data_IF_622023855607
#
_entry.id   IF_622023855607
#
_cell.length_a   1.000
_cell.length_b   1.000
_cell.length_c   1.000
_cell.angle_alpha   90.00
_cell.angle_beta   90.00
_cell.angle_gamma   90.00
#
_symmetry.space_group_name_H-M   'P 1'
#
loop_
_entity.id
_entity.type
_entity.pdbx_description
1 polymer ?
#
# COMPACT_ATOMS: atom_id res chain seq x y z
N UNK A 1 57.69 63.09 -4.91
CA UNK A 1 56.65 61.77 -4.57
C UNK A 1 55.01 60.94 -4.52
N UNK A 2 55.13 61.12 -6.03
CA UNK A 2 53.64 60.56 -6.71
C UNK A 2 52.99 59.25 -5.89
N UNK A 3 52.69 59.16 -5.27
CA UNK A 3 51.81 57.72 -4.78
C UNK A 3 50.56 57.36 -5.56
N UNK A 4 50.68 56.49 -6.47
CA UNK A 4 49.71 55.72 -7.34
C UNK A 4 48.95 54.86 -6.81
N UNK A 5 47.75 55.49 -6.35
CA UNK A 5 46.27 54.32 -6.25
C UNK A 5 45.90 53.46 -7.24
N UNK A 6 46.14 52.09 -7.09
CA UNK A 6 45.66 51.28 -8.01
C UNK A 6 44.11 50.75 -7.22
N UNK A 7 43.36 51.31 -7.99
CA UNK A 7 41.89 50.90 -7.59
C UNK A 7 41.82 48.87 -8.19
N UNK A 8 41.49 47.98 -7.17
CA UNK A 8 41.10 47.06 -7.38
C UNK A 8 39.60 46.57 -7.59
N UNK A 9 39.01 46.34 -8.74
CA UNK A 9 37.99 46.32 -9.57
C UNK A 9 37.47 44.93 -8.55
N UNK A 10 36.50 44.61 -7.83
CA UNK A 10 35.80 42.88 -7.19
C UNK A 10 34.59 43.15 -8.25
N UNK A 11 34.93 41.76 -9.24
CA UNK A 11 33.43 41.60 -9.70
C UNK A 11 33.10 40.61 -8.79
N UNK A 12 31.56 40.77 -8.20
CA UNK A 12 31.09 39.81 -7.57
C UNK A 12 30.09 39.08 -8.73
N UNK A 13 30.06 37.69 -8.76
CA UNK A 13 29.55 36.91 -9.87
C UNK A 13 28.44 36.44 -9.07
N UNK A 14 27.18 36.98 -9.24
CA UNK A 14 25.45 36.61 -8.36
C UNK A 14 25.44 35.23 -9.43
N UNK A 15 25.46 34.07 -8.27
CA UNK A 15 25.43 32.31 -8.56
C UNK A 15 23.90 33.00 -8.20
N UNK A 16 22.59 32.67 -9.48
CA UNK A 16 21.25 32.79 -9.03
C UNK A 16 21.19 30.99 -8.39
N UNK A 17 20.98 30.32 -7.66
CA UNK A 17 20.25 29.69 -6.86
C UNK A 17 18.78 29.39 -7.83
N UNK A 18 18.55 28.45 -9.26
CA UNK A 18 17.10 28.01 -9.15
C UNK A 18 16.66 27.34 -8.33
N UNK A 19 16.22 27.90 -7.60
CA UNK A 19 15.17 26.97 -7.01
C UNK A 19 14.41 25.34 -7.63
N UNK A 20 13.71 24.52 -6.68
CA UNK A 20 13.36 23.71 -7.68
C UNK A 20 11.98 24.12 -8.23
N UNK A 21 11.68 24.01 -9.52
CA UNK A 21 10.98 24.47 -10.59
C UNK A 21 9.47 23.96 -10.01
N UNK A 22 8.60 25.11 -9.59
CA UNK A 22 7.43 24.95 -9.22
C UNK A 22 6.55 24.08 -10.09
N UNK A 23 6.30 23.06 -9.46
CA UNK A 23 5.39 22.07 -10.16
C UNK A 23 4.19 23.08 -10.16
N UNK A 24 3.71 23.04 -11.03
CA UNK A 24 2.55 23.46 -11.44
C UNK A 24 1.19 23.08 -10.77
N UNK A 25 0.05 23.86 -10.01
CA UNK A 25 -0.76 23.40 -8.75
C UNK A 25 -1.75 22.93 -10.43
N UNK A 26 -1.61 21.92 -10.44
CA UNK A 26 -2.50 20.87 -11.23
C UNK A 26 -3.60 20.82 -10.27
N UNK A 27 -5.19 21.01 -10.75
CA UNK A 27 -6.20 21.34 -9.03
C UNK A 27 -6.19 19.79 -9.04
N UNK A 28 -6.33 19.79 -7.85
CA UNK A 28 -6.61 17.91 -8.22
C UNK A 28 -7.51 17.19 -8.51
N UNK A 29 -7.55 16.22 -9.48
CA UNK A 29 -8.54 15.70 -9.72
C UNK A 29 -9.37 15.45 -9.04
N UNK A 30 -10.79 15.79 -9.21
CA UNK A 30 -12.07 15.09 -8.43
C UNK A 30 -11.98 13.61 -8.29
N UNK A 31 -11.34 13.11 -7.01
CA UNK A 31 -11.00 11.35 -6.58
C UNK A 31 -12.63 11.21 -5.70
N UNK A 32 -13.93 12.38 -5.70
CA UNK A 32 -14.74 12.25 -4.83
C UNK A 32 -15.59 11.00 -5.80
N UNK A 33 -15.52 10.42 -7.18
CA UNK A 33 -16.43 9.78 -8.16
C UNK A 33 -15.84 9.16 -8.53
N UNK A 34 -16.07 7.28 -9.09
CA UNK A 34 -15.63 6.40 -9.41
C UNK A 34 -14.30 5.66 -8.86
N UNK A 35 -13.78 4.96 -9.26
CA UNK A 35 -12.66 4.46 -8.57
C UNK A 35 -10.89 4.70 -8.73
N UNK A 36 -10.76 4.27 -7.62
CA UNK A 36 -9.12 4.98 -7.11
C UNK A 36 -8.29 4.39 -6.72
N UNK A 37 -7.13 4.33 -6.51
CA UNK A 37 -6.35 3.20 -5.67
C UNK A 37 -5.43 4.31 -5.36
N UNK A 38 -5.24 4.23 -4.17
CA UNK A 38 -4.08 5.26 -3.42
C UNK A 38 -3.23 4.43 -2.88
N UNK A 39 -1.66 4.56 -3.22
CA UNK A 39 -0.76 3.39 -2.36
C UNK A 39 -0.56 4.13 -0.85
N UNK A 40 -1.13 4.02 0.22
CA UNK A 40 -0.73 4.14 1.70
C UNK A 40 0.81 3.90 1.87
N UNK A 41 1.10 2.91 1.30
CA UNK A 41 2.65 2.26 2.09
C UNK A 41 3.06 1.07 1.11
N UNK A 42 3.94 1.47 0.67
CA UNK A 42 5.01 0.68 -0.60
C UNK A 42 5.72 -0.35 0.24
N UNK A 43 6.04 -0.04 1.27
CA UNK A 43 7.45 -0.61 1.91
C UNK A 43 7.38 -1.94 2.10
N UNK A 44 8.27 -2.76 2.78
CA UNK A 44 8.19 -3.54 3.22
C UNK A 44 9.22 -3.97 3.99
N UNK A 45 9.56 -5.00 5.28
CA UNK A 45 9.80 -5.14 6.04
C UNK A 45 11.20 -4.54 6.64
N UNK A 46 12.15 -3.78 5.25
CA UNK A 46 13.31 -3.09 5.58
C UNK A 46 13.06 -1.66 5.95
N UNK A 47 13.26 -1.11 7.35
CA UNK A 47 12.96 0.16 8.12
C UNK A 47 13.70 1.53 6.89
N UNK A 48 12.75 1.54 5.83
CA UNK A 48 13.04 3.04 4.81
C UNK A 48 12.15 3.98 5.28
N UNK A 49 12.77 5.09 6.01
CA UNK A 49 11.87 5.91 6.51
C UNK A 49 10.96 7.20 5.41
N UNK A 50 11.35 6.79 3.92
CA UNK A 50 10.53 7.33 2.78
C UNK A 50 9.21 6.45 2.36
N UNK A 51 9.18 5.48 2.67
CA UNK A 51 8.46 3.98 2.84
C UNK A 51 7.89 4.26 4.00
N UNK A 52 6.09 3.74 4.34
CA UNK A 52 5.41 2.87 4.90
C UNK A 52 5.35 1.42 4.89
N UNK A 53 4.97 0.98 5.84
CA UNK A 53 4.89 -0.71 5.27
C UNK A 53 3.24 -0.86 4.16
N UNK A 54 3.38 -2.07 3.76
CA UNK A 54 2.22 -2.07 2.73
C UNK A 54 0.65 -1.79 3.43
N UNK A 55 0.25 -1.06 2.83
CA UNK A 55 -1.27 -0.81 2.97
C UNK A 55 -1.72 0.05 1.52
N UNK A 56 -2.80 -0.42 0.82
CA UNK A 56 -3.74 0.24 -0.38
C UNK A 56 -4.80 0.24 0.35
N UNK A 57 -5.31 1.74 -0.62
CA UNK A 57 -6.66 1.93 -0.65
C UNK A 57 -7.09 1.97 -1.92
N UNK A 58 -8.71 1.47 -1.99
CA UNK A 58 -9.46 0.83 -3.11
C UNK A 58 -10.31 2.43 -3.17
N UNK A 59 -10.73 3.04 -3.44
CA UNK A 59 -11.79 4.14 -3.06
C UNK A 59 -12.70 4.13 -4.22
N UNK A 60 -13.91 3.95 -3.85
CA UNK A 60 -14.86 3.96 -4.79
C UNK A 60 -16.43 4.84 -4.11
N UNK A 61 -16.44 5.88 -4.97
CA UNK A 61 -17.62 6.70 -4.64
C UNK A 61 -17.26 7.72 -3.56
N UNK A 62 -16.32 8.03 -3.03
CA UNK A 62 -16.13 8.44 -1.78
C UNK A 62 -16.02 7.39 -0.73
N UNK A 63 -15.88 6.24 -0.53
CA UNK A 63 -15.70 5.28 0.31
C UNK A 63 -13.96 4.23 0.13
N UNK A 64 -13.37 4.35 1.20
CA UNK A 64 -12.87 3.66 1.32
C UNK A 64 -12.41 1.87 1.64
N UNK A 65 -11.97 1.16 0.87
CA UNK A 65 -11.27 -0.36 1.38
C UNK A 65 -10.10 -0.68 1.68
N UNK A 66 -9.22 -0.43 2.44
CA UNK A 66 -8.16 -1.10 2.47
C UNK A 66 -7.79 -2.54 2.29
N UNK A 67 -6.41 -2.67 2.05
CA UNK A 67 -5.65 -3.73 1.81
C UNK A 67 -4.22 -3.66 2.51
N UNK A 68 -3.99 -4.37 3.63
CA UNK A 68 -3.27 -4.80 4.51
C UNK A 68 -3.05 -3.33 5.62
N UNK A 69 -2.68 -3.71 6.23
CA UNK A 69 -2.33 -2.48 7.58
C UNK A 69 -1.10 -2.37 8.06
N UNK A 70 0.01 -1.66 7.25
CA UNK A 70 1.50 -1.70 7.16
C UNK A 70 1.38 -0.59 8.13
N UNK A 71 2.51 -0.73 8.75
CA UNK A 71 3.04 0.41 9.92
C UNK A 71 2.90 1.56 9.01
N UNK A 72 2.10 2.75 9.78
CA UNK A 72 2.15 4.27 9.46
C UNK A 72 0.54 4.09 8.40
N UNK A 73 0.14 2.84 7.88
CA UNK A 73 -1.40 3.27 7.17
C UNK A 73 -2.04 4.85 7.85
N UNK A 74 -2.54 4.96 8.82
CA UNK A 74 -3.72 5.80 9.41
C UNK A 74 -2.58 7.20 9.02
N UNK A 75 -1.34 7.42 9.68
CA UNK A 75 -0.91 8.41 9.02
C UNK A 75 -0.55 8.70 7.50
N UNK A 76 -1.08 7.95 6.69
CA UNK A 76 -0.66 8.03 5.20
C UNK A 76 -1.96 8.36 5.10
N UNK A 77 -2.87 7.94 4.85
CA UNK A 77 -4.44 8.01 4.59
C UNK A 77 -4.42 9.37 5.14
N UNK A 78 -3.85 9.95 6.18
CA UNK A 78 -4.45 11.52 6.32
C UNK A 78 -3.90 12.49 5.65
N UNK A 79 -2.70 12.05 5.42
CA UNK A 79 -1.66 12.86 4.02
C UNK A 79 -2.69 12.70 2.34
N UNK A 80 -2.81 11.32 2.43
CA UNK A 80 -3.52 11.54 1.23
C UNK A 80 -4.85 11.68 1.27
N UNK A 81 -5.55 12.05 2.45
CA UNK A 81 -6.70 12.76 2.47
C UNK A 81 -6.26 13.89 2.32
N UNK A 82 -5.39 15.06 2.73
CA UNK A 82 -5.31 15.81 2.81
C UNK A 82 -5.18 16.62 1.51
N UNK A 83 -4.15 15.32 0.75
CA UNK A 83 -3.41 15.84 -0.64
C UNK A 83 -4.33 16.33 -1.73
N UNK A 84 -4.78 15.06 -1.63
CA UNK A 84 -5.90 14.92 -2.69
C UNK A 84 -7.27 15.19 -2.69
N UNK A 85 -7.41 16.08 -0.99
CA UNK A 85 -9.23 16.19 -0.58
C UNK A 85 -9.89 15.28 -0.48
N UNK A 86 -9.72 14.15 -0.35
CA UNK A 86 -10.26 12.65 -0.19
C UNK A 86 -10.69 12.55 1.14
N UNK A 87 -12.42 12.86 1.47
CA UNK A 87 -12.81 12.78 2.77
C UNK A 87 -12.76 10.88 3.45
N UNK A 88 -12.95 10.31 2.28
CA UNK A 88 -13.06 8.93 2.19
C UNK A 88 -11.80 8.48 2.99
N UNK A 89 -10.63 9.05 2.54
CA UNK A 89 -9.07 8.64 3.91
C UNK A 89 -8.99 9.48 5.12
N UNK A 90 -9.92 10.42 5.57
CA UNK A 90 -9.87 10.73 6.77
C UNK A 90 -10.39 9.64 8.48
N UNK A 91 -9.14 9.56 9.15
CA UNK A 91 -9.66 8.84 9.76
C UNK A 91 -10.29 8.09 10.38
N UNK A 92 -11.67 8.95 10.61
CA UNK A 92 -13.15 8.52 10.98
C UNK A 92 -13.79 7.54 10.11
N UNK A 93 -13.42 7.72 8.60
CA UNK A 93 -14.16 6.87 7.23
C UNK A 93 -13.60 5.48 7.40
N UNK A 94 -12.12 5.31 7.77
CA UNK A 94 -11.60 4.05 7.82
C UNK A 94 -11.81 2.85 8.33
N UNK A 95 -12.92 2.27 8.01
CA UNK A 95 -13.96 1.40 8.81
C UNK A 95 -13.92 -0.35 8.37
N UNK A 96 -13.18 -0.50 7.23
CA UNK A 96 -13.11 -1.49 6.71
C UNK A 96 -11.47 -1.55 6.00
N UNK A 97 -11.03 -3.10 6.52
CA UNK A 97 -10.04 -3.55 6.04
C UNK A 97 -9.73 -5.13 5.57
N UNK A 98 -8.91 -5.63 4.65
CA UNK A 98 -8.79 -6.66 4.44
C UNK A 98 -7.62 -7.19 4.40
N UNK A 99 -7.34 -7.86 4.83
CA UNK A 99 -5.74 -8.52 5.28
C UNK A 99 -5.18 -9.47 4.38
N UNK A 100 -4.18 -9.58 3.64
CA UNK A 100 -3.99 -10.57 2.72
C UNK A 100 -2.81 -12.30 3.62
N UNK A 101 -1.92 -11.48 4.43
CA UNK A 101 -1.77 -12.37 5.46
C UNK A 101 -1.07 -11.59 6.59
N UNK A 102 -0.54 -12.60 8.04
CA UNK A 102 -0.36 -12.29 8.90
C UNK A 102 1.03 -11.55 9.31
N UNK A 103 2.23 -11.18 8.19
CA UNK A 103 3.21 -10.79 8.40
C UNK A 103 3.44 -9.81 9.10
N UNK A 104 4.16 -9.34 10.19
CA UNK A 104 3.92 -8.33 10.68
C UNK A 104 4.72 -6.83 9.94
N UNK A 105 4.67 -6.73 8.86
CA UNK A 105 5.17 -5.62 8.05
C UNK A 105 3.40 -5.34 7.26
N UNK A 106 2.55 -6.35 7.31
CA UNK A 106 1.23 -5.76 7.17
C UNK A 106 0.68 -5.65 7.80
N UNK A 107 0.73 -6.21 9.22
CA UNK A 107 -0.41 -6.22 10.42
C UNK A 107 -0.01 -5.06 11.50
N UNK A 108 1.37 -4.61 11.47
CA UNK A 108 1.84 -3.80 12.83
C UNK A 108 1.26 -2.38 12.68
N UNK A 109 0.58 -1.96 11.82
CA UNK A 109 -0.50 -0.75 11.74
C UNK A 109 -2.01 -1.11 12.18
N UNK A 110 -2.12 -2.30 12.14
CA UNK A 110 -3.57 -2.62 12.47
C UNK A 110 -4.25 -2.41 13.71
N UNK A 111 -3.15 -2.28 15.01
CA UNK A 111 -3.84 -1.54 16.26
C UNK A 111 -3.78 -0.06 15.83
N UNK A 112 -2.94 1.00 15.16
CA UNK A 112 -3.13 1.88 15.18
C UNK A 112 -4.41 2.20 13.92
N UNK A 113 -4.79 1.75 13.34
CA UNK A 113 -6.09 1.52 12.93
C UNK A 113 -7.36 1.46 13.31
N UNK A 114 -7.25 0.42 14.89
CA UNK A 114 -8.25 -0.14 15.12
C UNK A 114 -8.18 1.92 16.20
N UNK A 115 -7.18 1.82 17.07
CA UNK A 115 -7.75 2.66 17.94
C UNK A 115 -7.40 4.33 17.29
N UNK A 116 -6.92 4.75 16.83
CA UNK A 116 -6.67 6.24 16.16
C UNK A 116 -7.88 6.49 15.52
N UNK A 117 -8.22 6.24 14.61
CA UNK A 117 -9.56 6.53 14.11
C UNK A 117 -10.46 6.45 15.04
N UNK A 118 -11.09 6.07 16.29
CA UNK A 118 -12.02 5.29 17.00
C UNK A 118 -11.56 7.00 18.31
N UNK A 119 -10.34 7.38 18.48
CA UNK A 119 -10.19 8.49 19.27
C UNK A 119 -10.59 9.76 17.88
N UNK A 120 -10.50 9.59 16.76
CA UNK A 120 -10.98 10.47 15.84
C UNK A 120 -12.21 10.71 15.12
N UNK A 121 -13.40 10.51 15.88
CA UNK A 121 -14.99 10.47 15.97
C UNK A 121 -15.12 8.89 14.83
N UNK A 122 -14.41 8.33 14.84
CA UNK A 122 -15.43 7.01 14.39
C UNK A 122 -15.75 6.12 15.19
N UNK A 123 -17.16 6.14 14.61
CA UNK A 123 -18.86 5.54 16.33
C UNK A 123 -18.45 4.49 15.40
N UNK A 124 -18.00 3.82 14.74
CA UNK A 124 -18.68 2.10 14.09
C UNK A 124 -17.34 1.40 14.79
N UNK A 125 -17.52 0.39 14.66
CA UNK A 125 -16.41 -0.98 14.99
C UNK A 125 -15.68 -1.24 13.61
N UNK A 126 -14.28 -0.80 13.57
CA UNK A 126 -13.69 -1.69 12.29
C UNK A 126 -13.66 -3.08 11.65
N UNK A 127 -14.40 -3.11 10.47
CA UNK A 127 -14.80 -4.45 10.09
C UNK A 127 -13.09 -4.96 9.18
N UNK A 128 -12.64 -6.37 10.09
CA UNK A 128 -11.39 -6.70 9.55
C UNK A 128 -12.06 -8.24 8.84
N UNK A 129 -11.31 -8.35 7.71
CA UNK A 129 -11.12 -9.54 6.77
C UNK A 129 -10.12 -10.34 6.48
N UNK A 130 -9.87 -11.47 6.71
CA UNK A 130 -8.50 -11.82 7.32
C UNK A 130 -8.27 -13.36 7.13
N UNK A 131 -7.06 -13.62 6.82
CA UNK A 131 -6.92 -15.42 6.51
C UNK A 131 -7.41 -15.79 8.55
N UNK A 132 -7.19 -17.50 8.61
CA UNK A 132 -7.48 -17.97 9.30
C UNK A 132 -6.35 -17.43 10.72
N UNK A 133 -6.57 -17.06 11.92
CA UNK A 133 -5.73 -16.63 13.02
C UNK A 133 -5.57 -15.24 13.20
N UNK A 134 -6.52 -14.51 12.16
CA UNK A 134 -6.56 -12.61 12.22
C UNK A 134 -7.64 -12.44 13.55
N UNK A 135 -8.84 -13.39 14.06
CA UNK A 135 -9.60 -13.86 15.01
C UNK A 135 -8.31 -13.12 16.20
N UNK A 136 -7.84 -14.23 16.57
CA UNK A 136 -6.93 -14.51 17.46
C UNK A 136 -5.98 -13.45 17.95
N UNK A 137 -5.43 -13.00 16.93
CA UNK A 137 -4.68 -11.81 16.89
C UNK A 137 -5.40 -10.30 16.96
N UNK A 138 -6.78 -9.98 16.23
CA UNK A 138 -7.27 -9.36 16.75
C UNK A 138 -7.77 -8.77 18.82
N UNK A 139 -7.97 -10.25 18.89
CA UNK A 139 -8.25 -10.63 20.48
C UNK A 139 -7.38 -10.22 21.39
N UNK A 140 -6.46 -10.40 21.04
CA UNK A 140 -4.94 -10.19 21.73
C UNK A 140 -4.83 -8.61 21.55
N UNK A 141 -5.06 -7.69 20.72
CA UNK A 141 -4.48 -6.68 20.52
C UNK A 141 -5.41 -5.96 21.35
N UNK A 142 -7.02 -5.86 21.13
CA UNK A 142 -8.17 -5.47 22.13
C UNK A 142 -7.87 -5.41 23.51
N UNK A 143 -7.05 -6.46 23.97
CA UNK A 143 -6.97 -6.83 25.26
C UNK A 143 -5.61 -5.98 25.63
N UNK A 144 -4.67 -5.95 24.80
CA UNK A 144 -3.60 -5.22 25.10
C UNK A 144 -3.73 -3.48 25.44
N UNK A 145 -4.58 -3.03 24.48
CA UNK A 145 -5.00 -1.88 24.92
C UNK A 145 -6.41 -1.68 25.62
N UNK A 146 -6.31 -2.63 26.71
CA UNK A 146 -7.77 -2.30 27.27
C UNK A 146 -7.73 -1.35 28.71
N UNK A 147 -6.41 -0.77 28.86
CA UNK A 147 -6.56 0.00 30.01
C UNK A 147 -6.69 1.33 29.40
N UNK A 148 -6.06 1.81 27.88
CA UNK A 148 -6.32 2.70 26.97
C UNK A 148 -7.72 3.09 27.14
N UNK A 149 -8.70 1.89 26.77
CA UNK A 149 -10.27 1.69 26.57
C UNK A 149 -10.53 2.42 27.47
N UNK A 150 -10.47 1.75 28.32
CA UNK A 150 -10.90 2.47 30.11
C UNK A 150 -11.04 3.49 30.67
N UNK A 151 -9.65 4.01 30.13
CA UNK A 151 -9.26 5.49 30.76
C UNK A 151 -10.15 6.61 30.09
N UNK A 152 -10.06 6.19 28.60
CA UNK A 152 -10.76 6.72 27.51
C UNK A 152 -12.88 6.79 27.76
N UNK A 153 -13.00 5.81 27.99
CA UNK A 153 -14.57 5.42 27.87
C UNK A 153 -14.94 6.14 29.22
N UNK A 154 -14.37 5.93 30.41
CA UNK A 154 -14.48 6.36 32.17
C UNK A 154 -13.70 7.65 32.10
N UNK A 155 -13.28 8.11 31.48
CA UNK A 155 -12.37 9.63 31.91
C UNK A 155 -12.85 10.84 31.26
N UNK A 156 -13.04 11.78 31.17
CA UNK A 156 -12.92 13.15 30.78
C UNK A 156 -13.32 13.23 29.24
N UNK A 157 -12.58 12.35 28.15
CA UNK A 157 -12.26 12.41 26.98
C UNK A 157 -13.97 12.11 26.56
N UNK A 158 -14.40 12.93 25.56
CA UNK A 158 -15.35 12.66 24.59
C UNK A 158 -14.98 11.48 23.90
N UNK A 159 -15.82 10.68 23.72
CA UNK A 159 -15.60 9.36 22.91
C UNK A 159 -16.51 8.45 22.96
N UNK A 160 -16.95 7.75 21.90
CA UNK A 160 -18.19 6.66 21.87
C UNK A 160 -17.80 5.35 22.01
N UNK A 161 -18.48 4.72 22.59
CA UNK A 161 -18.33 3.09 23.15
C UNK A 161 -18.19 1.87 21.97
N UNK A 162 -18.12 2.69 20.39
CA UNK A 162 -18.02 1.18 19.19
C UNK A 162 -17.02 1.61 18.45
N UNK A 163 -16.44 2.83 18.63
CA UNK A 163 -15.35 2.44 17.57
C UNK A 163 -14.23 2.08 17.38
N UNK A 164 -14.30 2.02 19.10
CA UNK A 164 -12.69 0.97 19.51
C UNK A 164 -12.94 -0.75 18.90
N UNK A 165 -13.68 -1.08 18.60
CA UNK A 165 -14.32 -2.54 18.35
C UNK A 165 -13.76 -2.88 17.22
N UNK A 166 -13.78 -4.07 17.13
CA UNK A 166 -13.67 -4.52 15.54
C UNK A 166 -14.74 -5.97 15.89
N UNK A 167 -15.26 -5.96 14.24
CA UNK A 167 -16.15 -7.14 13.81
C UNK A 167 -15.17 -8.06 13.00
N UNK A 168 -14.51 -9.17 13.30
CA UNK A 168 -13.87 -9.61 12.62
C UNK A 168 -14.09 -10.77 11.70
N UNK A 169 -13.85 -11.48 10.52
CA UNK A 169 -14.19 -11.78 9.88
C UNK A 169 -12.86 -13.09 9.09
N UNK A 170 -12.82 -14.21 9.61
CA UNK A 170 -11.96 -15.23 8.72
C UNK A 170 -12.54 -15.39 7.55
N UNK A 171 -11.54 -15.49 6.56
CA UNK A 171 -12.24 -15.69 4.94
C UNK A 171 -11.57 -16.90 4.42
N UNK A 172 -11.84 -17.78 3.39
CA UNK A 172 -11.97 -18.50 2.58
C UNK A 172 -11.69 -18.09 0.99
N UNK A 173 -11.28 -18.47 -0.09
CA UNK A 173 -11.28 -17.92 -1.33
C UNK A 173 -12.60 -17.91 -1.90
N UNK A 174 -13.05 -16.81 -2.38
CA UNK A 174 -13.74 -16.76 -3.02
C UNK A 174 -14.26 -15.26 -2.60
N UNK A 175 -15.58 -15.08 -3.08
CA UNK A 175 -16.30 -13.55 -2.70
C UNK A 175 -16.10 -13.31 -1.14
N UNK A 176 -15.82 -12.35 -0.62
CA UNK A 176 -16.01 -12.48 0.73
C UNK A 176 -16.39 -10.97 1.35
N UNK A 177 -16.51 -10.34 0.75
CA UNK A 177 -17.18 -8.83 0.87
C UNK A 177 -18.16 -8.65 -0.39
N UNK A 178 -19.52 -7.83 0.10
CA UNK A 178 -19.97 -7.18 -0.99
C UNK A 178 -20.88 -5.94 -0.92
N UNK A 179 -21.26 -5.13 -1.12
CA UNK A 179 -22.12 -3.67 -1.27
C UNK A 179 -22.53 -3.57 -2.43
N UNK A 180 -23.25 -2.09 -2.56
CA UNK A 180 -23.66 -1.50 -3.46
C UNK A 180 -22.47 -1.10 -4.29
N UNK A 181 -21.25 -1.09 -4.08
CA UNK A 181 -20.61 0.06 -4.80
C UNK A 181 -19.43 -1.55 -5.07
N UNK A 182 -18.87 -2.02 -4.42
CA UNK A 182 -17.73 -2.98 -4.87
C UNK A 182 -18.18 -4.29 -4.50
N UNK A 183 -17.51 -5.02 -5.34
CA UNK A 183 -17.40 -6.60 -5.13
C UNK A 183 -15.67 -7.45 -4.69
N UNK A 184 -15.68 -8.32 -3.32
CA UNK A 184 -14.02 -8.64 -3.15
C UNK A 184 -14.21 -10.04 -2.61
N UNK A 185 -13.23 -10.48 -3.74
CA UNK A 185 -12.89 -11.82 -3.32
C UNK A 185 -11.83 -11.88 -3.14
N UNK A 186 -11.62 -12.52 -2.56
CA UNK A 186 -9.74 -13.40 -1.65
C UNK A 186 -9.43 -14.36 -3.14
N UNK A 187 -8.51 -14.34 -3.67
CA UNK A 187 -7.26 -14.71 -4.69
C UNK A 187 -6.55 -16.02 -3.54
N UNK A 188 -6.52 -17.14 -3.30
CA UNK A 188 -5.44 -18.04 -2.74
C UNK A 188 -4.09 -17.53 -3.78
N UNK A 189 -3.22 -16.92 -2.80
CA UNK A 189 -1.48 -17.10 -3.69
C UNK A 189 -0.78 -18.02 -2.50
N UNK A 190 0.33 -18.66 -3.04
CA UNK A 190 1.28 -18.97 -2.35
C UNK A 190 2.45 -17.82 -1.91
N UNK A 191 2.77 -18.18 -0.53
CA UNK A 191 3.22 -16.92 -0.13
C UNK A 191 4.35 -17.82 1.13
N UNK A 192 5.96 -18.56 1.00
CA UNK A 192 6.26 -19.01 1.67
C UNK A 192 6.08 -20.57 2.50
N UNK A 193 5.60 -20.65 3.55
CA UNK A 193 4.99 -21.37 4.26
C UNK A 193 3.81 -21.40 5.12
N UNK A 194 3.17 -20.06 4.53
CA UNK A 194 1.90 -19.71 5.00
C UNK A 194 0.96 -20.65 4.42
N UNK A 195 0.30 -21.07 5.37
CA UNK A 195 -0.88 -21.99 4.64
C UNK A 195 -2.30 -21.50 4.02
N UNK A 196 -2.24 -19.90 4.37
CA UNK A 196 -3.52 -19.03 4.01
C UNK A 196 -2.59 -17.83 3.57
N UNK A 197 -2.39 -17.51 2.13
CA UNK A 197 -2.25 -15.96 1.83
C UNK A 197 -3.08 -15.68 0.63
N UNK A 198 -3.55 -14.42 0.84
CA UNK A 198 -4.15 -13.72 -0.48
C UNK A 198 -4.07 -12.40 -1.16
N UNK A 199 -4.44 -12.62 -2.27
CA UNK A 199 -4.29 -11.23 -3.13
C UNK A 199 -5.86 -11.29 -3.29
N UNK A 200 -6.30 -9.99 -3.24
CA UNK A 200 -7.83 -9.41 -3.52
C UNK A 200 -8.02 -8.76 -4.89
N UNK A 201 -9.00 -9.49 -5.70
CA UNK A 201 -10.35 -8.49 -6.81
C UNK A 201 -10.80 -7.50 -6.40
N UNK A 202 -10.80 -6.19 -6.73
CA UNK A 202 -11.94 -5.71 -6.01
C UNK A 202 -12.90 -5.50 -7.56
N UNK A 203 -14.02 -5.73 -7.85
CA UNK A 203 -14.91 -5.31 -8.96
C UNK A 203 -15.52 -4.10 -8.85
N UNK A 204 -15.75 -3.42 -9.46
CA UNK A 204 -16.23 -2.18 -9.10
C UNK A 204 -17.38 -1.48 -10.49
N UNK A 205 -18.32 -0.63 -10.47
CA UNK A 205 -19.09 -0.29 -11.72
C UNK A 205 -18.14 -0.10 -12.85
N UNK A 206 -16.89 0.35 -12.59
CA UNK A 206 -16.18 1.21 -13.41
C UNK A 206 -14.79 0.83 -13.84
N UNK A 207 -14.18 -0.21 -12.62
CA UNK A 207 -13.07 -0.91 -12.89
C UNK A 207 -12.90 -2.54 -12.33
N UNK A 208 -11.95 -2.87 -12.95
CA UNK A 208 -11.52 -4.25 -11.68
C UNK A 208 -10.32 -3.89 -11.42
N UNK A 209 -9.71 -4.36 -10.40
CA UNK A 209 -8.59 -4.17 -10.00
C UNK A 209 -8.23 -5.38 -8.83
N UNK A 210 -6.82 -5.68 -9.52
CA UNK A 210 -6.07 -6.89 -8.58
C UNK A 210 -5.00 -6.53 -7.57
N UNK A 211 -5.14 -7.05 -6.43
CA UNK A 211 -4.15 -6.70 -5.34
C UNK A 211 -3.39 -8.27 -5.63
N UNK A 212 -2.05 -8.31 -5.26
CA UNK A 212 -1.72 -9.67 -5.49
C UNK A 212 -1.59 -9.89 -3.88
N UNK A 213 -1.17 -8.90 -2.69
CA UNK A 213 -0.38 -9.58 -1.32
C UNK A 213 1.25 -9.76 -1.71
N UNK A 214 1.51 -10.23 -0.87
CA UNK A 214 2.91 -10.80 -1.07
C UNK A 214 2.51 -12.48 -1.67
N UNK A 215 3.40 -12.99 -2.49
CA UNK A 215 3.35 -14.00 -3.78
C UNK A 215 4.23 -14.76 -4.30
N UNK A 216 4.49 -15.81 -4.55
CA UNK A 216 5.27 -16.60 -5.60
C UNK A 216 4.28 -16.53 -6.98
N UNK A 217 4.77 -16.27 -8.00
CA UNK A 217 4.15 -16.55 -9.25
C UNK A 217 2.78 -17.36 -9.04
N UNK A 218 1.56 -16.93 -9.27
CA UNK A 218 0.48 -17.64 -9.40
C UNK A 218 -0.81 -17.47 -10.34
N UNK A 219 -1.01 -18.73 -10.99
CA UNK A 219 -1.93 -19.03 -12.16
C UNK A 219 -3.42 -18.03 -11.67
N UNK A 220 -3.75 -18.51 -10.72
CA UNK A 220 -5.06 -17.83 -9.20
C UNK A 220 -5.12 -16.05 -9.91
N UNK A 221 -3.91 -15.21 -9.76
CA UNK A 221 -3.74 -14.08 -10.21
C UNK A 221 -3.59 -13.33 -11.46
N UNK A 222 -3.24 -14.63 -12.39
CA UNK A 222 -3.16 -14.28 -13.74
C UNK A 222 -4.99 -14.59 -14.48
N UNK A 223 -5.78 -15.80 -13.23
CA UNK A 223 -7.20 -15.24 -13.90
C UNK A 223 -7.80 -14.90 -13.09
N UNK A 224 -7.47 -14.26 -12.15
CA UNK A 224 -8.33 -13.29 -11.77
C UNK A 224 -8.08 -11.71 -12.32
N UNK A 225 -7.23 -11.49 -13.07
CA UNK A 225 -6.77 -10.23 -13.61
C UNK A 225 -7.29 -10.78 -15.11
N UNK A 226 -6.95 -11.04 -15.81
CA UNK A 226 -7.27 -11.76 -17.11
C UNK A 226 -7.91 -10.28 -17.72
N UNK A 227 -7.14 -9.53 -18.06
CA UNK A 227 -7.51 -8.47 -18.62
C UNK A 227 -7.89 -7.12 -17.80
N UNK A 228 -7.39 -7.07 -16.22
CA UNK A 228 -8.24 -6.31 -15.68
C UNK A 228 -7.65 -4.91 -15.60
N UNK A 229 -8.21 -4.19 -15.43
CA UNK A 229 -7.68 -1.87 -15.14
C UNK A 229 -6.37 -2.08 -14.89
N UNK A 230 -5.95 -3.09 -13.38
CA UNK A 230 -5.51 -2.10 -12.63
C UNK A 230 -4.55 -3.63 -11.97
N UNK A 231 -3.58 -3.94 -12.00
CA UNK A 231 -2.75 -5.11 -11.03
C UNK A 231 -2.20 -4.42 -10.29
N UNK A 232 -1.79 -4.39 -9.07
CA UNK A 232 -1.15 -4.00 -8.10
C UNK A 232 -0.07 -5.57 -7.62
N UNK A 233 1.29 -5.40 -7.71
CA UNK A 233 1.83 -6.52 -7.58
C UNK A 233 2.99 -6.36 -6.76
N UNK A 234 3.35 -6.87 -5.89
CA UNK A 234 4.82 -7.35 -5.42
C UNK A 234 6.22 -7.78 -6.12
N UNK A 235 7.06 -7.32 -5.76
CA UNK A 235 8.09 -7.51 -6.89
C UNK A 235 9.80 -7.77 -6.34
N UNK A 236 10.52 -8.35 -6.42
CA UNK A 236 11.83 -8.26 -5.61
C UNK A 236 12.55 -8.13 -7.40
N UNK A 237 14.27 -7.33 -7.10
CA UNK A 237 14.89 -7.15 -8.54
C UNK A 237 15.82 -8.60 -8.40
N UNK A 238 15.58 -8.90 -9.88
CA UNK A 238 16.26 -10.38 -10.00
C UNK A 238 18.06 -10.17 -10.32
N UNK A 239 18.33 -9.31 -10.44
CA UNK A 239 19.42 -8.58 -10.24
C UNK A 239 20.14 -8.51 -8.71
N UNK A 240 19.35 -7.77 -7.74
CA UNK A 240 19.80 -7.94 -6.84
C UNK A 240 19.92 -9.44 -5.97
N UNK A 241 18.71 -9.50 -6.35
CA UNK A 241 18.39 -10.76 -5.51
C UNK A 241 19.86 -12.03 -6.07
N UNK A 242 20.60 -11.96 -7.29
CA UNK A 242 21.29 -12.76 -7.76
C UNK A 242 22.66 -12.43 -6.41
N UNK A 243 23.14 -10.91 -5.63
CA UNK A 243 23.80 -10.56 -5.30
C UNK A 243 23.85 -11.21 -3.89
N UNK A 244 22.35 -12.08 -3.24
CA UNK A 244 22.36 -12.54 -1.96
C UNK A 244 22.84 -13.51 -1.53
N UNK A 245 23.05 -13.38 -0.33
CA UNK A 245 23.71 -15.15 0.16
C UNK A 245 22.27 -16.47 0.21
N UNK A 246 22.97 -17.52 -0.17
CA UNK A 246 22.18 -18.43 -0.90
C UNK A 246 21.22 -19.13 -0.25
N UNK A 247 21.08 -18.27 0.99
CA UNK A 247 20.06 -18.66 2.21
C UNK A 247 18.78 -17.40 1.97
N UNK A 248 19.06 -16.43 1.33
CA UNK A 248 18.33 -15.30 1.18
C UNK A 248 17.59 -15.14 0.00
N UNK A 249 18.76 -16.04 -1.46
CA UNK A 249 17.94 -16.65 -2.47
C UNK A 249 16.92 -17.70 -2.47
N UNK A 250 17.19 -18.20 -1.32
CA UNK A 250 16.11 -19.60 -1.47
C UNK A 250 14.83 -18.85 -0.80
N UNK A 251 15.05 -18.46 0.30
CA UNK A 251 13.65 -17.53 0.91
C UNK A 251 13.01 -16.71 -0.04
N UNK A 252 13.57 -15.77 -0.84
CA UNK A 252 12.89 -14.50 -1.65
C UNK A 252 12.22 -15.69 -2.84
N UNK A 253 12.85 -16.48 -3.06
CA UNK A 253 12.51 -17.31 -4.34
C UNK A 253 11.33 -18.10 -4.38
N UNK A 254 11.24 -18.80 -2.61
CA UNK A 254 10.35 -19.33 -1.72
C UNK A 254 8.61 -18.43 -1.92
N UNK A 255 9.24 -17.16 -1.70
CA UNK A 255 7.85 -16.36 -0.68
C UNK A 255 7.68 -15.22 -1.74
N UNK A 256 8.53 -14.57 -2.58
CA UNK A 256 8.31 -13.72 -3.52
C UNK A 256 8.07 -13.93 -5.10
N UNK A 257 7.89 -13.12 -6.05
CA UNK A 257 7.65 -13.14 -7.08
C UNK A 257 8.99 -12.14 -7.40
N UNK A 258 10.04 -12.98 -8.51
CA UNK A 258 11.31 -11.22 -9.22
C UNK A 258 10.52 -11.23 -10.41
N UNK A 259 11.55 -9.91 -10.42
CA UNK A 259 10.66 -8.90 -11.59
C UNK A 259 10.73 -9.82 -13.21
N UNK A 260 11.18 -10.84 -13.40
CA UNK A 260 11.49 -11.34 -14.70
C UNK A 260 10.15 -12.08 -14.68
N UNK A 261 9.62 -13.12 -13.58
CA UNK A 261 8.86 -13.69 -13.35
C UNK A 261 7.46 -13.04 -13.26
N UNK A 262 7.58 -11.72 -12.94
CA UNK A 262 6.22 -10.71 -12.74
C UNK A 262 6.06 -10.61 -14.08
N UNK A 263 7.43 -10.01 -15.09
CA UNK A 263 6.64 -9.93 -16.57
C UNK A 263 6.73 -11.25 -17.18
N UNK A 264 6.37 -12.06 -16.69
CA UNK A 264 5.82 -13.61 -17.44
C UNK A 264 4.32 -13.55 -17.24
N UNK A 265 4.07 -13.01 -16.11
CA UNK A 265 2.51 -13.17 -15.24
C UNK A 265 1.83 -12.75 -15.96
N UNK A 266 2.37 -10.63 -15.75
CA UNK A 266 1.55 -9.66 -16.39
C UNK A 266 1.63 -9.71 -17.86
N UNK A 267 2.60 -10.52 -18.46
CA UNK A 267 2.19 -10.76 -20.34
C UNK A 267 0.81 -11.64 -20.60
N UNK A 268 0.83 -12.58 -19.44
CA UNK A 268 -0.33 -13.62 -19.55
C UNK A 268 -2.01 -12.96 -18.92
N UNK A 269 -1.57 -12.28 -17.77
CA UNK A 269 -2.59 -11.76 -17.26
C UNK A 269 -3.17 -10.52 -18.03
N UNK A 270 -2.12 -9.70 -18.65
CA UNK A 270 -2.75 -8.82 -19.36
C UNK A 270 -3.40 -7.34 -19.18
N UNK A 271 -3.12 -6.86 -17.95
CA UNK A 271 -3.53 -5.73 -17.36
C UNK A 271 -3.28 -4.59 -18.28
N UNK A 272 -4.05 -3.67 -17.95
CA UNK A 272 -4.11 -2.33 -18.48
C UNK A 272 -3.20 -1.36 -17.34
N UNK A 273 -2.75 -1.34 -16.65
CA UNK A 273 -1.73 -0.87 -15.78
C UNK A 273 -1.50 -2.21 -14.73
N UNK A 274 0.01 -2.10 -15.07
CA UNK A 274 0.25 -3.19 -13.54
C UNK A 274 1.85 -1.97 -12.57
N UNK A 275 0.86 -2.10 -11.88
CA UNK A 275 1.98 -0.98 -10.34
C UNK A 275 2.85 -1.89 -9.66
N UNK A 276 3.93 -1.98 -9.80
CA UNK A 276 4.91 -2.73 -8.75
C UNK A 276 4.53 -1.32 -7.07
N UNK A 277 4.13 -2.43 -6.09
CA UNK A 277 4.85 -1.61 -4.66
C UNK A 277 5.58 -2.89 -4.07
N UNK A 278 5.42 -3.07 -2.59
CA UNK A 278 6.28 -3.95 -2.03
C UNK A 278 7.59 -3.84 -3.06
N UNK A 279 8.37 -3.40 -3.16
CA UNK A 279 9.64 -3.55 -3.52
C UNK A 279 10.77 -4.07 -3.03
N UNK A 280 11.20 -4.75 -2.81
CA UNK A 280 12.33 -5.81 -2.62
C UNK A 280 13.53 -5.35 -3.71
N UNK A 281 13.87 -4.21 -3.66
CA UNK A 281 15.02 -3.62 -4.62
C UNK A 281 16.07 -4.17 -4.73
N UNK A 282 16.34 -4.77 -3.33
CA UNK A 282 18.22 -4.96 -3.19
C UNK A 282 19.15 -4.26 -3.46
N UNK A 283 18.71 -3.16 -3.72
CA UNK A 283 19.82 -1.99 -4.57
C UNK A 283 19.99 -1.88 -6.05
N UNK A 284 18.81 -2.31 -6.54
CA UNK A 284 18.70 -1.89 -7.95
C UNK A 284 17.45 -0.65 -8.24
N UNK A 285 17.86 -0.08 -9.10
CA UNK A 285 16.71 1.35 -9.18
C UNK A 285 15.75 0.66 -9.52
N UNK A 286 14.57 1.58 -10.17
CA UNK A 286 13.15 1.24 -10.23
C UNK A 286 13.47 1.00 -11.95
N UNK A 287 14.14 1.64 -12.53
CA UNK A 287 13.95 1.39 -13.88
C UNK A 287 14.77 0.31 -14.27
N UNK A 288 15.88 -0.44 -13.61
CA UNK A 288 16.08 -1.63 -13.78
C UNK A 288 14.98 -2.54 -13.57
N UNK A 289 14.48 -2.62 -12.30
CA UNK A 289 13.55 -3.86 -11.97
C UNK A 289 12.21 -3.50 -13.18
N UNK A 290 11.91 -2.15 -13.63
CA UNK A 290 11.16 -2.54 -14.91
C UNK A 290 12.13 -2.87 -16.01
N UNK A 291 12.92 -2.85 -16.27
CA UNK A 291 13.52 -3.13 -16.99
C UNK A 291 13.66 -5.02 -17.40
N UNK A 292 13.82 -5.27 -15.83
CA UNK A 292 13.73 -6.52 -15.67
C UNK A 292 12.43 -7.83 -15.89
N UNK A 293 11.43 -6.83 -15.64
CA UNK A 293 9.66 -6.77 -15.86
C UNK A 293 9.52 -7.03 -17.62
N UNK A 294 10.53 -6.34 -18.19
CA UNK A 294 10.44 -6.30 -19.50
C UNK A 294 10.91 -7.40 -20.34
N UNK A 295 12.18 -7.45 -19.53
CA UNK A 295 13.13 -8.89 -19.81
C UNK A 295 11.86 -10.10 -19.98
N UNK A 296 11.00 -10.06 -18.53
CA UNK A 296 10.08 -11.16 -18.95
C UNK A 296 8.80 -11.44 -19.92
N UNK A 297 8.80 -10.44 -20.83
CA UNK A 297 8.10 -10.52 -21.72
C UNK A 297 6.44 -9.34 -21.75
N UNK A 298 6.56 -8.92 -20.67
CA UNK A 298 5.53 -7.92 -20.28
C UNK A 298 5.48 -6.44 -21.56
N UNK A 299 4.72 -6.03 -22.03
CA UNK A 299 5.15 -4.76 -23.07
C UNK A 299 3.58 -3.59 -23.01
N UNK A 300 3.08 -3.77 -21.77
CA UNK A 300 2.03 -2.96 -21.52
C UNK A 300 2.35 -2.44 -20.75
N UNK A 301 1.63 -0.61 -20.28
CA UNK A 301 2.02 -0.24 -19.03
C UNK A 301 2.73 -0.77 -17.96
N UNK A 302 3.67 -0.03 -17.26
CA UNK A 302 4.27 -0.11 -16.03
C UNK A 302 4.68 1.31 -15.15
N UNK A 303 4.26 1.01 -13.58
CA UNK A 303 4.25 2.20 -12.94
C UNK A 303 5.13 1.60 -11.55
N UNK A 304 6.16 2.08 -11.24
CA UNK A 304 6.61 2.07 -10.18
C UNK A 304 6.06 2.75 -9.00
N UNK A 305 5.35 1.94 -7.94
CA UNK A 305 4.76 2.71 -6.89
C UNK A 305 5.08 3.55 -5.83
N UNK A 306 5.12 4.84 -5.29
CA UNK A 306 5.49 5.31 -4.18
C UNK A 306 4.17 5.40 -3.44
N UNK A 307 4.57 5.76 -1.61
CA UNK A 307 3.68 6.48 -0.91
C UNK A 307 2.83 7.65 -1.50
N UNK A 308 1.58 7.35 -1.54
CA UNK A 308 0.72 8.57 -1.79
C UNK A 308 0.66 8.17 -3.26
N UNK A 309 1.18 7.52 -4.09
CA UNK A 309 0.39 7.79 -5.58
C UNK A 309 -1.18 7.41 -5.63
N UNK A 310 -1.90 7.84 -7.00
CA UNK A 310 -3.00 7.54 -6.83
C UNK A 310 -3.32 7.23 -8.49
N UNK A 311 -4.23 5.86 -9.28
CA UNK A 311 -3.99 5.39 -10.28
C UNK A 311 -6.08 5.13 -10.39
#
# INVERSE_FOLDING_TARGET
MTVTRIGVLATTLSVACSGPADRADIPPARLDRGTHVVLLGTGNPNANPERSGPATAVVVDGHAYLVDAGPGIVRRAAAAATRYNLDALLARNLDIVFITHLHSDHTLGLPALIFSPWVLDRDVPLRVYGPPGIVDMTDHLEAAWRLDVRNRIDGLQPTNPDGYKVDVHEIAPGEVYADRRVRVTAIPVPHGSWDHAFGYRFDTADRRIVISGDATPAESLVEACNGCDLLVHEVYSEAGWQQRSPEWQRYHAYAHTSSVALGRLAAEARPGLLVLYHQLAMGSTPEEIEAEVRAGGYRGPIAYGNDLDVY
#
